data_IF_846752438760
#
_entry.id   IF_846752438760
#
_cell.length_a   1.000
_cell.length_b   1.000
_cell.length_c   1.000
_cell.angle_alpha   90.00
_cell.angle_beta   90.00
_cell.angle_gamma   90.00
#
_symmetry.space_group_name_H-M   'P 1'
#
loop_
_entity.id
_entity.type
_entity.pdbx_description
1 polymer ?
#
# COMPACT_ATOMS: atom_id res chain seq x y z
N UNK A 1 -0.62 7.67 -1.58
CA UNK A 1 0.86 7.20 -2.74
C UNK A 1 0.44 5.79 -3.04
N UNK A 2 0.18 6.06 -4.75
CA UNK A 2 0.04 4.82 -5.00
C UNK A 2 1.21 3.84 -5.13
N UNK A 3 0.74 2.29 -4.80
CA UNK A 3 1.50 1.22 -4.71
C UNK A 3 1.50 0.13 -5.85
N UNK A 4 0.49 -0.37 -6.22
CA UNK A 4 -0.06 -1.17 -7.12
C UNK A 4 -1.12 -0.90 -7.70
N UNK A 5 -0.85 -0.96 -9.66
CA UNK A 5 -1.89 -0.79 -10.09
C UNK A 5 -2.29 -1.75 -11.36
N UNK A 6 -3.42 -1.98 -11.34
CA UNK A 6 -4.02 -3.16 -12.51
C UNK A 6 -4.97 -2.59 -13.61
N UNK A 7 -4.46 -2.37 -14.54
CA UNK A 7 -5.66 -2.43 -16.40
C UNK A 7 -6.21 -3.60 -16.68
N UNK A 8 -7.09 -3.40 -17.08
CA UNK A 8 -8.35 -4.52 -17.62
C UNK A 8 -8.78 -3.97 -19.21
N UNK A 9 -8.73 -4.64 -20.42
CA UNK A 9 -8.40 -5.91 -20.12
C UNK A 9 -6.44 -6.12 -19.72
N UNK A 10 -6.11 -7.27 -19.58
CA UNK A 10 -4.65 -7.53 -19.27
C UNK A 10 -3.85 -7.43 -20.99
N UNK A 11 -2.99 -6.91 -20.92
CA UNK A 11 -1.55 -7.32 -21.75
C UNK A 11 -1.28 -8.38 -21.53
N UNK A 12 -1.84 -9.45 -22.85
CA UNK A 12 -1.09 -10.64 -22.77
C UNK A 12 0.45 -10.56 -22.59
N UNK A 13 1.10 -9.77 -23.03
CA UNK A 13 2.43 -9.65 -23.27
C UNK A 13 3.37 -8.97 -22.12
N UNK A 14 2.63 -8.41 -20.98
CA UNK A 14 3.28 -7.86 -20.24
C UNK A 14 3.29 -9.08 -19.08
N UNK A 15 4.70 -9.42 -18.36
CA UNK A 15 4.67 -9.89 -16.83
C UNK A 15 3.90 -10.34 -15.87
N UNK A 16 3.11 -11.11 -15.61
CA UNK A 16 2.97 -11.74 -14.06
C UNK A 16 2.55 -10.82 -12.99
N UNK A 17 1.19 -11.16 -12.70
CA UNK A 17 0.48 -10.48 -11.35
C UNK A 17 1.56 -10.08 -10.41
N UNK A 18 2.95 -10.45 -10.27
CA UNK A 18 3.86 -10.13 -8.91
C UNK A 18 4.19 -8.49 -9.49
N UNK A 19 3.98 -7.88 -7.91
CA UNK A 19 4.44 -6.60 -8.48
C UNK A 19 5.62 -6.29 -6.75
N UNK A 20 6.67 -5.28 -7.33
CA UNK A 20 7.44 -4.54 -6.31
C UNK A 20 7.21 -3.36 -6.18
N UNK A 21 7.18 -2.59 -5.28
CA UNK A 21 6.72 -1.23 -5.07
C UNK A 21 7.92 -0.54 -4.08
N UNK A 22 8.22 0.66 -3.58
CA UNK A 22 8.39 1.28 -2.63
C UNK A 22 8.32 2.58 -2.57
N UNK A 23 7.70 2.96 -1.29
CA UNK A 23 7.37 3.97 -0.74
C UNK A 23 7.99 4.86 0.02
N UNK A 24 8.35 5.88 -0.01
CA UNK A 24 8.56 6.45 1.04
C UNK A 24 7.75 8.14 1.49
N UNK A 25 8.25 7.84 2.71
CA UNK A 25 6.92 9.26 3.38
C UNK A 25 7.90 10.06 4.38
N UNK A 26 7.77 11.50 4.36
CA UNK A 26 8.50 12.59 5.09
C UNK A 26 7.60 12.83 6.63
N UNK A 27 8.13 12.08 7.12
CA UNK A 27 7.82 12.11 8.79
C UNK A 27 7.60 13.75 9.45
N UNK A 28 6.37 14.42 9.55
CA UNK A 28 6.52 15.50 9.99
C UNK A 28 6.34 16.30 11.79
N UNK A 29 6.45 14.75 12.56
CA UNK A 29 6.18 14.99 13.97
C UNK A 29 6.97 13.34 14.81
N UNK A 30 7.33 13.74 15.75
CA UNK A 30 7.72 12.48 16.56
C UNK A 30 6.67 11.73 16.48
N UNK A 31 6.94 10.59 16.47
CA UNK A 31 5.85 9.55 16.76
C UNK A 31 6.09 8.16 16.95
N UNK A 32 5.50 7.07 17.34
CA UNK A 32 5.86 5.80 17.27
C UNK A 32 5.00 5.23 16.33
N UNK A 33 5.41 4.53 15.59
CA UNK A 33 4.75 3.93 13.90
C UNK A 33 4.52 2.74 14.41
N UNK A 34 3.30 2.40 13.85
CA UNK A 34 2.60 0.51 13.95
C UNK A 34 2.19 -0.25 13.01
N UNK A 35 2.43 0.76 11.75
CA UNK A 35 1.61 0.08 10.71
C UNK A 35 1.37 0.94 9.74
N UNK A 36 1.17 0.22 8.66
CA UNK A 36 0.44 1.11 7.08
C UNK A 36 -0.75 0.41 6.95
N UNK A 37 -1.58 1.59 6.54
CA UNK A 37 -3.16 1.26 6.28
C UNK A 37 -3.08 2.01 4.96
N UNK A 38 -3.88 0.48 4.18
CA UNK A 38 -4.01 0.92 2.50
C UNK A 38 -5.37 1.12 2.43
N UNK A 39 -5.51 1.81 1.48
CA UNK A 39 -6.97 2.05 0.61
C UNK A 39 -6.69 1.74 -0.76
N UNK A 40 -7.95 1.65 -1.35
CA UNK A 40 -7.54 1.31 -3.01
C UNK A 40 -8.64 2.45 -3.70
N UNK A 41 -8.53 2.96 -5.01
CA UNK A 41 -8.92 3.41 -5.93
C UNK A 41 -9.49 2.40 -7.08
N UNK A 42 -10.69 2.31 -7.60
CA UNK A 42 -10.77 1.92 -9.01
C UNK A 42 -11.78 2.70 -9.64
N UNK A 43 -11.14 2.79 -11.09
CA UNK A 43 -12.08 3.15 -12.40
C UNK A 43 -12.70 2.17 -13.01
N UNK A 44 -14.24 2.30 -12.94
CA UNK A 44 -15.10 1.01 -13.13
C UNK A 44 -15.70 1.82 -14.78
N UNK A 45 -16.01 3.28 -14.81
CA UNK A 45 -15.78 2.85 -16.59
C UNK A 45 -15.93 5.02 -16.85
N UNK A 46 -15.08 5.40 -17.30
CA UNK A 46 -14.62 6.29 -18.39
C UNK A 46 -14.34 7.32 -16.47
N UNK A 47 -15.42 8.18 -16.19
CA UNK A 47 -15.74 9.28 -15.03
C UNK A 47 -15.84 8.56 -13.42
N UNK A 48 -16.66 7.27 -13.82
CA UNK A 48 -17.03 7.03 -12.66
C UNK A 48 -16.27 6.07 -11.91
N UNK A 49 -16.12 6.73 -10.34
CA UNK A 49 -14.90 5.87 -9.80
C UNK A 49 -15.26 5.71 -8.24
N UNK A 50 -14.91 4.83 -8.10
CA UNK A 50 -14.75 4.16 -6.64
C UNK A 50 -13.41 4.02 -5.81
N UNK A 51 -13.66 4.91 -4.36
CA UNK A 51 -12.32 4.83 -3.71
C UNK A 51 -12.68 5.01 -2.32
N UNK A 52 -11.56 4.27 -1.54
CA UNK A 52 -12.16 4.32 0.13
C UNK A 52 -10.65 5.24 0.64
N UNK A 53 -9.86 5.81 -0.52
CA UNK A 53 -8.73 6.70 0.27
C UNK A 53 -9.18 7.86 0.71
N UNK A 54 -9.14 8.67 1.92
CA UNK A 54 -9.72 9.38 2.60
C UNK A 54 -9.84 10.84 1.91
N UNK A 55 -9.30 11.51 1.11
CA UNK A 55 -9.10 12.62 0.49
C UNK A 55 -9.98 12.08 -1.04
N UNK A 56 -10.40 11.28 -1.38
CA UNK A 56 -11.04 11.14 -2.65
C UNK A 56 -12.11 10.15 -2.35
N UNK A 57 -12.63 10.02 -0.94
CA UNK A 57 -13.87 8.88 -0.30
C UNK A 57 -15.00 9.01 -1.21
N UNK A 58 -15.29 7.85 -1.98
CA UNK A 58 -16.77 7.54 -2.63
C UNK A 58 -18.10 7.76 -1.50
N UNK A 59 -18.78 9.08 -1.37
CA UNK A 59 -19.99 8.51 -0.21
C UNK A 59 -20.85 7.85 0.01
N UNK A 60 -21.47 7.32 1.04
CA UNK A 60 -22.03 6.32 1.52
C UNK A 60 -21.78 4.98 0.91
N UNK A 61 -20.03 4.84 0.62
CA UNK A 61 -19.85 3.84 0.84
C UNK A 61 -18.90 2.77 2.04
N UNK A 62 -19.95 2.12 2.44
CA UNK A 62 -19.48 1.96 3.95
C UNK A 62 -19.26 0.43 3.64
N UNK A 63 -19.38 -0.81 2.35
CA UNK A 63 -18.95 -1.81 2.07
C UNK A 63 -17.35 -2.36 2.34
N UNK A 64 -16.38 -1.32 2.59
CA UNK A 64 -14.86 -1.17 2.65
C UNK A 64 -14.15 -0.47 3.41
N UNK A 65 -13.49 -1.07 4.32
CA UNK A 65 -13.11 -0.45 5.94
C UNK A 65 -11.38 -0.73 5.33
N UNK A 66 -10.63 0.06 5.71
CA UNK A 66 -9.34 0.14 5.23
C UNK A 66 -8.34 -1.15 5.62
N UNK A 67 -7.52 -1.04 4.85
CA UNK A 67 -6.51 -2.66 5.68
C UNK A 67 -5.48 -1.85 6.07
N UNK A 68 -5.52 -2.60 7.27
CA UNK A 68 -3.68 -2.47 8.34
C UNK A 68 -2.81 -3.71 7.26
N UNK A 69 -1.43 -2.91 7.33
CA UNK A 69 -0.50 -3.96 7.38
C UNK A 69 0.57 -3.35 8.49
N UNK A 70 0.50 -4.83 9.76
CA UNK A 70 0.74 -4.33 11.04
C UNK A 70 2.47 -4.37 10.95
N UNK A 71 3.21 -3.08 11.51
CA UNK A 71 4.87 -3.84 12.09
C UNK A 71 4.63 -4.85 13.33
N UNK A 72 5.57 -5.78 13.18
CA UNK A 72 6.08 -6.72 14.08
C UNK A 72 6.03 -5.93 15.42
N UNK A 73 7.11 -5.09 15.34
CA UNK A 73 7.59 -4.24 16.70
C UNK A 73 7.24 -2.62 15.86
N UNK A 74 6.71 -2.05 17.00
CA UNK A 74 6.65 -0.77 17.17
C UNK A 74 7.77 0.52 16.51
N UNK A 75 8.04 1.10 15.83
CA UNK A 75 9.00 1.74 15.43
C UNK A 75 8.95 3.75 15.96
N UNK A 76 9.85 4.07 16.40
CA UNK A 76 9.94 5.25 16.97
C UNK A 76 10.79 5.83 15.82
N UNK A 77 9.85 6.90 15.13
CA UNK A 77 10.11 7.90 13.94
C UNK A 77 10.24 9.29 14.38
N UNK A 78 11.06 10.14 14.08
CA UNK A 78 10.98 11.83 14.55
C UNK A 78 10.51 12.30 13.04
N UNK A 79 10.60 13.94 13.56
CA UNK A 79 10.04 14.75 12.68
C UNK A 79 11.42 14.88 11.80
N UNK A 80 11.11 14.99 10.32
CA UNK A 80 12.16 15.11 9.54
C UNK A 80 13.00 13.90 9.19
N UNK A 81 12.47 13.07 9.57
CA UNK A 81 12.87 11.25 9.24
C UNK A 81 12.08 11.21 8.01
N UNK A 82 12.82 9.91 7.02
CA UNK A 82 12.36 9.47 5.79
C UNK A 82 11.59 8.23 6.14
N UNK A 83 10.58 7.45 6.42
CA UNK A 83 10.07 6.52 6.17
C UNK A 83 10.03 5.99 5.04
N UNK A 84 10.39 4.69 4.94
CA UNK A 84 10.88 3.85 3.44
C UNK A 84 10.13 2.86 3.53
N UNK A 85 9.11 2.33 3.01
CA UNK A 85 9.09 1.11 3.32
C UNK A 85 8.86 0.12 1.42
N UNK A 86 8.87 -1.56 1.35
CA UNK A 86 9.00 -1.99 0.32
C UNK A 86 7.71 -2.82 0.41
N UNK A 87 6.87 -3.00 -0.83
CA UNK A 87 6.02 -4.38 -0.52
C UNK A 87 6.42 -5.14 -1.65
N UNK A 88 5.89 -5.92 -1.44
CA UNK A 88 5.81 -7.64 -2.53
C UNK A 88 4.25 -7.50 -3.05
N UNK A 89 3.84 -8.38 -3.91
CA UNK A 89 2.81 -8.88 -4.00
C UNK A 89 3.50 -10.26 -5.09
N UNK A 90 3.32 -11.59 -4.19
CA UNK A 90 3.53 -12.19 -4.83
C UNK A 90 2.71 -13.40 -5.32
N UNK A 91 3.14 -14.41 -6.02
CA UNK A 91 2.17 -15.55 -6.26
C UNK A 91 2.71 -16.84 -6.72
N UNK A 92 1.83 -18.01 -6.30
CA UNK A 92 2.64 -19.02 -6.93
C UNK A 92 0.87 -19.82 -7.66
N UNK A 93 1.01 -21.23 -7.94
CA UNK A 93 -0.08 -21.45 -8.75
C UNK A 93 -1.18 -21.26 -8.11
N UNK A 94 -1.35 -21.23 -7.02
CA UNK A 94 -2.18 -21.66 -5.78
C UNK A 94 -2.73 -20.47 -5.10
N UNK A 95 -1.76 -19.81 -4.53
CA UNK A 95 -1.88 -18.37 -3.76
C UNK A 95 -1.30 -17.49 -4.17
N UNK A 96 -1.56 -16.08 -3.59
CA UNK A 96 -1.06 -14.68 -3.89
C UNK A 96 -1.38 -14.49 -2.35
N UNK A 97 -0.29 -13.14 -2.31
CA UNK A 97 -0.11 -12.93 -1.02
C UNK A 97 0.93 -11.67 -0.84
N UNK A 98 0.80 -10.61 -0.12
CA UNK A 98 2.06 -9.55 0.21
C UNK A 98 2.80 -9.74 1.20
N UNK A 99 4.03 -9.35 1.03
CA UNK A 99 5.44 -9.34 1.67
C UNK A 99 5.38 -7.65 2.01
N UNK A 100 5.96 -6.80 2.97
CA UNK A 100 6.08 -5.74 3.23
C UNK A 100 7.81 -5.74 4.29
N UNK A 101 8.06 -4.66 3.98
CA UNK A 101 9.38 -4.55 5.15
C UNK A 101 9.59 -2.78 5.18
N UNK A 102 9.71 -2.73 6.62
CA UNK A 102 10.16 -1.56 6.62
C UNK A 102 12.06 -1.35 6.43
N UNK A 103 12.26 -0.45 5.72
CA UNK A 103 13.97 0.02 5.25
C UNK A 103 14.11 0.87 5.65
N UNK A 104 13.55 2.27 5.70
CA UNK A 104 14.09 3.34 6.66
C UNK A 104 12.86 3.86 8.00
N UNK A 105 13.41 4.45 9.28
CA UNK A 105 14.19 4.70 9.75
C UNK A 105 15.58 3.60 10.00
N UNK A 106 14.29 2.43 10.41
CA UNK A 106 15.16 1.15 11.24
C UNK A 106 14.75 -0.32 10.23
N UNK A 107 15.67 -1.15 9.52
CA UNK A 107 15.37 -1.88 8.76
C UNK A 107 14.13 -3.65 9.18
N UNK A 108 13.09 -3.43 9.08
CA UNK A 108 12.04 -4.41 9.75
C UNK A 108 12.76 -5.76 9.02
N UNK A 109 12.37 -6.83 9.70
CA UNK A 109 12.00 -8.35 9.34
C UNK A 109 11.10 -8.26 7.73
N UNK A 110 11.21 -8.77 6.63
CA UNK A 110 10.21 -9.50 5.96
C UNK A 110 9.09 -10.46 6.49
#
# INVERSE_FOLDING_TARGET
KDLFTFSHPFDQNCSKFERFGVLQFQCTQNCLMNAFVGYFRSVLYDDILMSTEPATYSKDMFSWFPIVFPLREPVVVQEGDVIEVAFWRKHCAEYVWYEWALRKPTVSRV
#
